data_IF_250398709863
#
_entry.id   IF_250398709863
#
_cell.length_a   1.000
_cell.length_b   1.000
_cell.length_c   1.000
_cell.angle_alpha   90.00
_cell.angle_beta   90.00
_cell.angle_gamma   90.00
#
_symmetry.space_group_name_H-M   'P 1'
#
loop_
_entity.id
_entity.type
_entity.pdbx_description
1 polymer ?
#
# COMPACT_ATOMS: atom_id res chain seq x y z
N UNK A 1 10.51 6.63 22.86
CA UNK A 1 9.38 6.99 22.80
C UNK A 1 8.84 5.34 23.54
N UNK A 2 8.66 5.74 24.91
CA UNK A 2 8.12 4.74 25.85
C UNK A 2 6.56 4.53 26.01
N UNK A 3 6.44 2.96 25.78
CA UNK A 3 5.11 3.10 26.31
C UNK A 3 4.88 3.10 28.10
N UNK A 4 3.60 3.55 28.23
CA UNK A 4 3.26 3.64 30.01
C UNK A 4 2.19 2.82 29.95
N UNK A 5 2.93 1.99 30.54
CA UNK A 5 1.99 0.40 31.51
C UNK A 5 1.95 0.31 32.40
N UNK A 6 1.69 1.26 33.11
CA UNK A 6 1.75 1.70 34.75
C UNK A 6 0.39 1.20 35.55
N UNK A 7 -0.76 1.24 34.55
CA UNK A 7 -1.73 0.71 35.25
C UNK A 7 -1.93 -0.58 35.82
N UNK A 8 -1.87 -0.87 37.21
CA UNK A 8 -2.10 -1.73 37.87
C UNK A 8 -3.33 -2.71 37.52
N UNK A 9 -4.44 -2.24 37.44
CA UNK A 9 -5.23 -2.92 36.39
C UNK A 9 -5.08 -3.98 35.54
N UNK A 10 -4.04 -3.44 34.87
CA UNK A 10 -3.38 -4.47 33.49
C UNK A 10 -2.99 -5.86 34.40
N UNK A 11 -2.13 -5.72 35.32
CA UNK A 11 -1.48 -6.52 36.23
C UNK A 11 -2.18 -7.22 36.89
N UNK A 12 -3.55 -7.17 37.49
CA UNK A 12 -4.49 -7.64 38.33
C UNK A 12 -5.68 -8.39 37.06
N UNK A 13 -5.82 -7.40 36.16
CA UNK A 13 -6.47 -9.09 35.27
C UNK A 13 -5.84 -9.82 34.24
N UNK A 14 -4.35 -9.39 34.14
CA UNK A 14 -3.54 -10.97 33.53
C UNK A 14 -3.48 -11.78 34.62
N UNK A 15 -3.01 -11.66 36.09
CA UNK A 15 -3.54 -12.68 37.22
C UNK A 15 -4.51 -13.26 37.29
N UNK A 16 -6.04 -12.60 37.02
CA UNK A 16 -6.87 -13.22 36.67
C UNK A 16 -6.78 -14.22 36.17
N UNK A 17 -6.75 -13.99 34.51
CA UNK A 17 -6.30 -14.64 33.79
C UNK A 17 -5.48 -15.98 33.54
N UNK A 18 -4.23 -15.65 34.33
CA UNK A 18 -3.28 -16.47 34.52
C UNK A 18 -3.75 -17.56 36.18
N UNK A 19 -4.53 -17.21 36.78
CA UNK A 19 -4.78 -18.14 37.87
C UNK A 19 -5.99 -18.66 37.95
N UNK A 20 -6.52 -18.93 36.58
CA UNK A 20 -7.61 -19.56 35.99
C UNK A 20 -8.87 -19.04 36.95
N UNK A 21 -8.93 -18.28 37.23
CA UNK A 21 -10.08 -17.62 37.50
C UNK A 21 -11.19 -17.79 36.45
N UNK A 22 -12.52 -17.04 36.44
CA UNK A 22 -13.34 -17.09 35.18
C UNK A 22 -12.99 -16.30 33.74
N UNK A 23 -12.42 -15.45 33.87
CA UNK A 23 -11.81 -14.30 33.50
C UNK A 23 -10.57 -15.08 32.46
N UNK A 24 -11.04 -14.76 31.00
CA UNK A 24 -10.12 -16.09 30.22
C UNK A 24 -9.60 -14.88 29.02
N UNK A 25 -10.07 -13.36 28.91
CA UNK A 25 -9.84 -12.17 28.45
C UNK A 25 -9.46 -11.58 28.90
N UNK A 26 -8.29 -9.83 27.80
CA UNK A 26 -8.99 -8.59 28.48
C UNK A 26 -8.43 -8.22 27.18
N UNK A 27 -9.34 -6.37 27.15
CA UNK A 27 -8.46 -5.91 26.11
C UNK A 27 -7.63 -4.32 26.76
N UNK A 28 -6.93 -4.19 26.34
CA UNK A 28 -5.76 -2.49 26.55
C UNK A 28 -5.96 -1.41 25.41
N UNK A 29 -5.95 -0.46 25.74
CA UNK A 29 -6.32 0.46 24.60
C UNK A 29 -5.63 1.46 25.26
N UNK A 30 -5.93 3.09 24.51
CA UNK A 30 -5.27 4.05 24.14
C UNK A 30 -6.16 5.57 25.27
N UNK A 31 -7.04 4.55 25.50
CA UNK A 31 -7.86 5.81 26.34
C UNK A 31 -8.07 7.14 25.40
N UNK A 32 -7.73 7.54 24.52
CA UNK A 32 -7.58 8.58 23.43
C UNK A 32 -6.07 9.92 24.27
N UNK A 33 -5.24 8.78 25.12
CA UNK A 33 -3.90 9.13 25.34
C UNK A 33 -2.84 8.61 23.90
N UNK A 34 -2.14 9.47 23.87
CA UNK A 34 -0.78 8.96 22.92
C UNK A 34 0.16 8.16 23.52
N UNK A 35 0.73 7.63 24.56
CA UNK A 35 1.60 6.71 24.79
C UNK A 35 1.12 5.83 26.16
N UNK A 36 -0.15 6.41 26.49
CA UNK A 36 -0.46 5.37 28.00
C UNK A 36 -1.53 4.41 27.81
N UNK A 37 -1.35 2.75 27.95
CA UNK A 37 -2.31 1.81 27.63
C UNK A 37 -3.04 1.69 28.87
N UNK A 38 -3.87 1.36 29.02
CA UNK A 38 -4.73 1.05 30.20
C UNK A 38 -5.98 -0.19 29.63
N UNK A 39 -6.39 -0.51 30.95
CA UNK A 39 -7.74 -1.87 30.60
C UNK A 39 -8.63 -1.25 30.30
N UNK A 40 -9.37 -1.46 28.95
CA UNK A 40 -10.49 -1.17 28.78
C UNK A 40 -11.55 -2.24 29.02
N UNK A 41 -11.82 -3.30 29.05
CA UNK A 41 -12.84 -4.58 29.24
C UNK A 41 -11.66 -5.68 29.72
N UNK A 42 -12.12 -6.65 30.44
CA UNK A 42 -11.79 -8.06 30.56
C UNK A 42 -13.35 -9.14 30.78
N UNK A 43 -13.94 -10.14 30.40
CA UNK A 43 -14.06 -11.01 30.08
C UNK A 43 -14.18 -12.59 29.98
N UNK A 44 -15.14 -13.19 29.99
CA UNK A 44 -15.16 -14.83 29.89
C UNK A 44 -15.46 -15.66 28.75
N UNK A 45 -16.19 -14.61 27.59
CA UNK A 45 -16.78 -15.55 26.54
C UNK A 45 -15.77 -15.85 25.67
N UNK A 46 -14.48 -15.65 26.34
CA UNK A 46 -12.99 -16.23 25.18
C UNK A 46 -12.85 -15.49 23.48
N UNK A 47 -12.14 -15.84 22.54
CA UNK A 47 -12.39 -15.09 21.24
C UNK A 47 -13.23 -14.00 21.19
N UNK A 48 -14.18 -14.82 20.84
CA UNK A 48 -15.42 -14.25 20.21
C UNK A 48 -16.19 -12.94 21.30
N UNK A 49 -16.06 -12.94 22.16
CA UNK A 49 -16.60 -12.05 23.05
C UNK A 49 -15.44 -10.41 23.24
N UNK A 50 -14.16 -10.69 22.97
CA UNK A 50 -13.33 -10.20 22.81
C UNK A 50 -13.29 -9.51 21.65
N UNK A 51 -13.81 -9.92 20.22
CA UNK A 51 -13.70 -9.51 18.84
C UNK A 51 -14.68 -8.68 19.52
N UNK A 52 -16.17 -9.01 19.51
CA UNK A 52 -17.41 -8.32 19.43
C UNK A 52 -17.40 -7.17 20.57
N UNK A 53 -16.43 -6.60 21.40
CA UNK A 53 -15.73 -5.46 22.12
C UNK A 53 -14.76 -4.99 21.55
N UNK A 54 -14.11 -5.16 20.66
CA UNK A 54 -13.00 -4.46 19.73
C UNK A 54 -13.99 -3.17 19.04
N UNK A 55 -13.35 -2.34 19.38
CA UNK A 55 -13.60 -0.89 18.87
C UNK A 55 -12.93 -0.38 17.60
N UNK A 56 -12.82 -0.12 16.32
CA UNK A 56 -12.49 0.86 15.46
C UNK A 56 -10.77 1.51 15.81
N UNK A 57 -9.89 1.29 16.87
CA UNK A 57 -8.93 1.99 16.85
C UNK A 57 -7.88 1.18 17.57
N UNK A 58 -6.75 1.59 17.92
CA UNK A 58 -5.40 0.47 18.00
C UNK A 58 -5.89 -0.10 19.51
N UNK A 59 -6.44 -1.45 19.39
CA UNK A 59 -6.91 -2.47 20.74
C UNK A 59 -5.15 -3.50 20.54
N UNK A 60 -4.94 -3.71 22.26
CA UNK A 60 -4.42 -5.10 22.14
C UNK A 60 -5.50 -5.94 23.28
N UNK A 61 -5.92 -7.20 22.51
CA UNK A 61 -6.63 -8.36 23.37
C UNK A 61 -5.69 -8.95 23.42
N UNK A 62 -5.34 -9.86 25.20
CA UNK A 62 -4.80 -10.77 25.35
C UNK A 62 -5.77 -11.73 26.06
N UNK A 63 -5.90 -12.90 25.37
CA UNK A 63 -6.70 -14.19 25.01
C UNK A 63 -5.86 -15.45 26.04
N UNK A 64 -6.48 -16.12 26.47
CA UNK A 64 -6.14 -17.73 27.19
C UNK A 64 -7.28 -18.50 26.48
N UNK A 65 -6.53 -19.96 25.81
CA UNK A 65 -6.90 -21.24 25.00
C UNK A 65 -6.35 -22.22 25.43
N UNK A 66 -6.89 -23.28 25.81
CA UNK A 66 -6.26 -24.55 26.69
C UNK A 66 -5.15 -24.76 27.08
N UNK A 67 -4.78 -23.62 27.82
CA UNK A 67 -3.44 -23.29 28.21
C UNK A 67 -2.17 -22.73 27.99
N UNK A 68 -2.69 -22.17 26.70
CA UNK A 68 -1.99 -21.21 25.87
C UNK A 68 -2.59 -19.75 25.99
N UNK A 69 -1.70 -18.72 26.09
CA UNK A 69 -2.00 -17.03 25.80
C UNK A 69 -1.17 -16.63 24.41
N UNK A 70 -2.53 -15.58 23.91
CA UNK A 70 -2.65 -15.27 22.55
C UNK A 70 -2.30 -13.63 22.52
N UNK A 71 -1.46 -13.09 22.34
CA UNK A 71 -1.81 -11.37 22.26
C UNK A 71 -2.53 -10.63 20.57
N UNK A 72 -3.40 -10.18 20.72
CA UNK A 72 -4.01 -10.24 19.42
C UNK A 72 -3.56 -8.59 19.67
N UNK A 73 -3.04 -7.71 18.59
CA UNK A 73 -2.71 -6.59 18.12
C UNK A 73 -3.54 -6.44 17.10
N UNK A 74 -4.82 -5.67 17.56
CA UNK A 74 -5.73 -5.03 16.70
C UNK A 74 -5.22 -3.52 16.33
N UNK A 75 -5.17 -3.19 14.66
CA UNK A 75 -4.77 -2.12 14.48
C UNK A 75 -6.00 -1.42 13.49
N UNK A 76 -6.64 -0.82 13.25
CA UNK A 76 -7.74 -0.73 12.48
C UNK A 76 -7.39 0.62 11.55
N UNK A 77 -7.83 0.13 10.11
CA UNK A 77 -7.35 0.82 9.39
C UNK A 77 -7.77 2.26 9.24
N UNK A 78 -8.63 2.95 9.91
CA UNK A 78 -9.00 4.41 9.93
C UNK A 78 -7.41 4.66 10.53
N UNK A 79 -6.91 4.50 11.27
CA UNK A 79 -5.61 5.27 11.78
C UNK A 79 -4.81 5.62 11.20
N UNK A 80 -4.20 6.81 11.65
CA UNK A 80 -3.28 7.44 10.63
C UNK A 80 -1.60 6.47 10.70
N UNK A 81 -1.08 6.34 9.76
CA UNK A 81 0.51 5.73 9.58
C UNK A 81 1.47 5.51 10.85
N UNK A 82 1.57 7.09 11.40
CA UNK A 82 2.67 6.95 12.86
C UNK A 82 1.69 6.39 14.06
N UNK A 83 0.09 6.28 13.96
CA UNK A 83 -0.42 5.87 15.18
C UNK A 83 -0.18 3.74 14.68
N UNK A 84 -0.22 3.85 13.81
CA UNK A 84 0.25 2.51 13.36
C UNK A 84 1.81 1.89 13.61
N UNK A 85 2.41 3.07 12.97
CA UNK A 85 3.55 2.28 13.22
C UNK A 85 3.99 2.81 15.36
N UNK A 86 3.15 3.53 15.76
CA UNK A 86 3.76 3.54 17.15
C UNK A 86 3.05 2.30 17.73
N UNK A 87 1.24 1.68 17.27
CA UNK A 87 1.15 0.48 17.88
C UNK A 87 2.01 -0.86 17.65
N UNK A 88 2.29 -1.18 16.61
CA UNK A 88 3.83 -2.31 16.21
C UNK A 88 4.61 -2.10 17.64
N UNK A 89 5.48 -0.79 17.64
CA UNK A 89 6.69 -0.39 18.62
C UNK A 89 5.98 -1.32 20.27
N UNK A 90 4.68 -0.54 20.47
CA UNK A 90 3.82 -0.75 21.78
C UNK A 90 3.33 -2.06 22.28
N UNK A 91 2.62 -2.78 20.89
CA UNK A 91 2.49 -3.72 20.93
C UNK A 91 3.72 -4.96 21.53
N UNK A 92 4.84 -4.63 20.94
CA UNK A 92 6.08 -5.53 21.37
C UNK A 92 6.24 -5.19 22.70
N UNK A 93 6.56 -4.52 23.48
CA UNK A 93 6.35 -3.82 24.62
C UNK A 93 4.92 -4.36 25.76
N UNK A 94 3.77 -3.99 25.05
CA UNK A 94 2.87 -4.83 25.86
C UNK A 94 3.11 -6.54 26.10
N UNK A 95 3.53 -6.96 25.30
CA UNK A 95 3.81 -8.35 24.78
C UNK A 95 5.20 -8.84 25.95
N UNK A 96 6.23 -8.07 26.03
CA UNK A 96 7.08 -8.36 27.15
C UNK A 96 6.45 -8.06 28.77
N UNK A 97 5.61 -7.42 28.58
CA UNK A 97 5.14 -7.04 29.98
C UNK A 97 4.40 -8.46 30.27
N UNK A 98 3.43 -9.48 29.45
CA UNK A 98 2.96 -10.91 29.63
C UNK A 98 4.23 -11.49 29.55
N UNK A 99 4.49 -12.12 30.19
CA UNK A 99 6.19 -13.07 30.19
C UNK A 99 5.52 -14.51 29.60
N UNK A 100 4.09 -14.53 29.39
CA UNK A 100 3.64 -16.02 29.10
C UNK A 100 2.89 -15.84 27.76
N UNK A 101 3.41 -14.66 27.12
CA UNK A 101 2.64 -14.72 25.43
C UNK A 101 3.54 -15.84 24.80
N UNK A 102 2.49 -17.20 24.38
CA UNK A 102 2.97 -18.27 23.38
C UNK A 102 3.06 -17.58 22.08
N UNK A 103 1.89 -16.45 21.30
CA UNK A 103 2.06 -16.42 19.95
C UNK A 103 1.59 -14.54 19.98
N UNK A 104 1.95 -14.05 19.20
CA UNK A 104 1.52 -12.85 18.85
C UNK A 104 0.92 -12.45 17.79
N UNK A 105 -0.21 -12.48 16.98
CA UNK A 105 -1.46 -12.00 15.93
C UNK A 105 -1.25 -10.43 15.72
N UNK A 106 -0.92 -10.05 14.69
CA UNK A 106 -1.18 -8.30 14.30
C UNK A 106 -1.95 -8.65 13.41
N UNK A 107 -3.28 -7.76 13.26
CA UNK A 107 -4.17 -8.00 12.23
C UNK A 107 -4.75 -6.30 12.28
N UNK A 108 -5.16 -5.64 11.15
CA UNK A 108 -6.17 -4.85 10.45
C UNK A 108 -7.25 -4.84 10.37
N UNK A 109 -7.75 -6.10 10.33
CA UNK A 109 -9.22 -7.25 10.60
C UNK A 109 -9.39 -7.74 11.02
N UNK A 110 -11.00 -7.41 11.80
CA UNK A 110 -11.21 -8.09 12.80
C UNK A 110 -11.81 -9.91 11.92
N UNK A 111 -11.70 -9.94 10.86
CA UNK A 111 -11.84 -11.15 10.48
C UNK A 111 -10.98 -12.38 10.82
N UNK A 112 -9.77 -11.73 10.80
CA UNK A 112 -8.81 -12.29 11.58
C UNK A 112 -8.60 -12.86 12.72
N UNK A 113 -9.16 -12.25 13.49
CA UNK A 113 -9.60 -12.89 15.52
C UNK A 113 -10.46 -13.82 15.34
N UNK A 114 -10.68 -14.82 14.91
CA UNK A 114 -11.60 -15.91 15.03
C UNK A 114 -10.84 -16.87 15.92
N UNK A 115 -10.85 -17.89 16.82
CA UNK A 115 -10.97 -19.05 17.72
C UNK A 115 -10.04 -19.97 16.61
N UNK A 116 -10.66 -20.28 15.83
CA UNK A 116 -9.94 -21.28 14.80
C UNK A 116 -8.46 -20.78 14.26
N UNK A 117 -8.20 -19.34 13.80
CA UNK A 117 -7.12 -19.08 13.50
C UNK A 117 -6.25 -18.80 14.56
N UNK A 118 -6.98 -18.21 15.32
CA UNK A 118 -5.38 -18.53 16.88
C UNK A 118 -5.02 -19.86 17.11
N UNK A 119 -6.45 -20.92 16.94
CA UNK A 119 -5.98 -22.20 17.62
C UNK A 119 -4.96 -22.81 16.11
N UNK A 120 -5.18 -22.49 15.14
CA UNK A 120 -3.67 -23.17 14.15
C UNK A 120 -3.01 -22.57 14.46
N UNK A 121 -2.66 -21.27 14.84
CA UNK A 121 -1.51 -19.95 14.31
C UNK A 121 -0.38 -20.75 15.99
N UNK A 122 -1.30 -21.56 17.23
CA UNK A 122 -0.95 -21.65 18.47
C UNK A 122 -0.35 -23.32 18.07
N UNK A 123 -0.59 -23.77 16.96
CA UNK A 123 -0.42 -25.42 16.83
C UNK A 123 -1.38 -26.49 17.78
N UNK A 124 -2.21 -25.96 17.96
CA UNK A 124 -3.06 -26.76 18.95
C UNK A 124 -4.35 -27.68 17.77
N UNK A 125 -3.95 -27.48 16.85
CA UNK A 125 -4.61 -28.08 15.63
C UNK A 125 -4.15 -29.43 15.36
N UNK A 126 -4.48 -30.63 15.19
CA UNK A 126 -3.64 -31.50 14.51
C UNK A 126 -4.72 -31.66 13.11
N UNK A 127 -4.06 -31.60 12.23
CA UNK A 127 -4.19 -31.43 10.69
C UNK A 127 -3.27 -31.16 9.41
N UNK A 128 -3.20 -31.53 8.51
CA UNK A 128 -1.89 -31.22 7.58
C UNK A 128 -1.82 -29.74 6.75
N UNK A 129 -0.54 -29.96 6.44
CA UNK A 129 -0.01 -28.18 6.08
C UNK A 129 -0.51 -27.55 4.75
N UNK A 130 -0.91 -26.09 5.01
CA UNK A 130 -1.81 -25.35 3.94
C UNK A 130 0.01 -24.07 3.64
N UNK A 131 0.05 -24.16 2.50
CA UNK A 131 1.45 -23.25 2.08
C UNK A 131 1.93 -22.25 2.30
N UNK A 132 3.15 -22.02 2.24
CA UNK A 132 3.75 -21.06 2.40
C UNK A 132 3.57 -19.59 1.99
N UNK A 133 3.68 -18.40 2.23
CA UNK A 133 3.05 -17.19 1.66
C UNK A 133 4.47 -16.99 0.59
N UNK A 134 4.31 -17.28 -0.47
CA UNK A 134 5.51 -16.99 -1.24
C UNK A 134 4.46 -16.87 -2.52
N UNK A 135 3.38 -16.36 -3.01
CA UNK A 135 3.56 -15.56 -4.73
C UNK A 135 2.24 -14.39 -4.61
N UNK A 136 2.51 -13.36 -4.92
CA UNK A 136 1.54 -12.58 -5.95
C UNK A 136 0.37 -13.09 -6.51
N UNK A 137 -0.75 -12.32 -6.35
CA UNK A 137 -1.40 -12.49 -7.19
C UNK A 137 -1.28 -11.89 -8.94
N UNK A 138 -0.58 -12.47 -9.61
CA UNK A 138 -0.79 -12.02 -11.09
C UNK A 138 -2.23 -11.76 -11.46
N UNK A 139 -2.59 -10.58 -12.15
CA UNK A 139 -4.17 -10.36 -12.67
C UNK A 139 -4.10 -11.13 -14.19
N UNK A 140 -5.58 -11.84 -14.40
CA UNK A 140 -6.13 -12.44 -15.67
C UNK A 140 -6.37 -11.27 -16.50
N UNK A 141 -5.16 -11.14 -17.81
CA UNK A 141 -5.34 -10.53 -19.09
C UNK A 141 -6.48 -11.37 -19.95
N UNK A 142 -6.66 -10.73 -20.42
CA UNK A 142 -7.70 -11.43 -21.81
C UNK A 142 -7.78 -10.59 -22.75
N UNK A 143 -8.34 -9.87 -24.54
CA UNK A 143 -7.76 -11.30 -25.37
C UNK A 143 -7.19 -11.36 -26.37
N UNK A 144 -7.06 -11.85 -27.46
CA UNK A 144 -6.93 -11.33 -28.96
C UNK A 144 -6.19 -12.82 -29.71
N UNK A 145 -6.44 -13.72 -30.69
CA UNK A 145 -7.29 -13.59 -32.12
C UNK A 145 -7.53 -14.66 -32.76
N UNK A 146 -8.94 -15.00 -33.35
CA UNK A 146 -9.52 -15.04 -34.91
C UNK A 146 -8.93 -16.71 -35.21
N UNK A 147 -9.88 -17.42 -36.05
CA UNK A 147 -10.55 -16.54 -37.34
C UNK A 147 -11.96 -17.14 -37.56
N UNK A 148 -12.78 -16.65 -38.31
CA UNK A 148 -14.35 -16.85 -38.89
C UNK A 148 -14.45 -17.75 -39.75
N UNK A 149 -15.68 -18.30 -40.67
CA UNK A 149 -16.47 -17.59 -40.91
C UNK A 149 -18.00 -18.56 -40.68
N UNK A 150 -18.58 -17.45 -41.17
CA UNK A 150 -20.61 -17.39 -41.81
C UNK A 150 -21.83 -17.66 -40.98
N UNK A 151 -22.91 -17.01 -41.28
CA UNK A 151 -24.15 -17.00 -40.91
C UNK A 151 -24.88 -17.36 -41.26
N UNK A 152 -25.75 -18.19 -40.38
CA UNK A 152 -27.25 -18.83 -41.02
C UNK A 152 -28.27 -18.43 -39.83
N UNK A 153 -29.52 -18.12 -40.19
CA UNK A 153 -30.76 -17.50 -39.74
C UNK A 153 -31.00 -18.23 -38.22
N UNK A 154 -32.10 -17.50 -37.95
CA UNK A 154 -32.74 -18.34 -36.72
C UNK A 154 -34.15 -18.33 -37.20
N UNK A 155 -35.03 -19.41 -36.58
CA UNK A 155 -35.89 -20.51 -36.85
C UNK A 155 -36.82 -19.43 -36.31
N UNK A 156 -38.38 -20.00 -36.73
CA UNK A 156 -40.15 -19.05 -36.40
C UNK A 156 -40.22 -19.45 -34.82
N UNK A 157 -41.40 -19.23 -34.65
CA UNK A 157 -42.50 -20.29 -33.45
C UNK A 157 -43.69 -19.29 -34.50
N UNK A 158 -44.00 -20.68 -35.21
CA UNK A 158 -45.58 -21.15 -35.25
C UNK A 158 -47.59 -20.43 -35.12
N UNK A 159 -48.03 -21.16 -36.48
CA UNK A 159 -49.16 -20.71 -36.43
C UNK A 159 -50.31 -21.19 -35.53
N UNK A 160 -51.35 -20.77 -35.10
CA UNK A 160 -52.48 -21.18 -34.57
C UNK A 160 -54.10 -20.73 -35.24
N UNK A 161 -54.58 -21.44 -36.08
CA UNK A 161 -55.72 -21.42 -36.52
C UNK A 161 -56.90 -22.20 -35.58
N UNK A 162 -58.31 -22.16 -35.63
CA UNK A 162 -58.87 -21.69 -36.41
C UNK A 162 -60.65 -20.85 -36.33
N UNK A 163 -61.10 -20.76 -37.64
CA UNK A 163 -62.37 -21.27 -38.21
C UNK A 163 -63.25 -19.78 -37.20
N UNK A 164 -64.03 -18.77 -37.95
CA UNK A 164 -65.56 -18.78 -38.06
C UNK A 164 -66.19 -18.03 -39.41
N UNK A 165 -67.09 -18.76 -40.35
CA UNK A 165 -67.41 -18.01 -41.60
C UNK A 165 -68.66 -17.29 -41.30
N UNK A 166 -68.78 -16.62 -42.55
CA UNK A 166 -70.17 -15.83 -43.24
C UNK A 166 -70.29 -14.96 -44.22
N UNK A 167 -70.32 -15.61 -45.30
CA UNK A 167 -71.21 -15.02 -46.83
C UNK A 167 -71.69 -13.58 -46.46
N UNK A 168 -71.23 -13.04 -47.90
CA UNK A 168 -71.70 -12.14 -48.18
C UNK A 168 -72.71 -11.12 -47.92
N UNK A 169 -72.52 -9.61 -48.12
CA UNK A 169 -73.89 -9.24 -49.07
C UNK A 169 -73.06 -7.61 -49.85
N UNK A 170 -73.72 -7.86 -50.73
CA UNK A 170 -73.36 -6.33 -51.09
C UNK A 170 -74.76 -5.35 -50.54
N UNK A 171 -74.60 -4.10 -50.80
CA UNK A 171 -75.46 -3.38 -51.94
C UNK A 171 -74.57 -2.49 -53.23
N UNK A 172 -74.61 -2.17 -53.88
CA UNK A 172 -75.18 -1.25 -55.62
C UNK A 172 -75.12 -0.05 -54.28
N UNK A 173 -74.30 1.09 -56.13
CA UNK A 173 -74.25 1.84 -56.57
C UNK A 173 -74.74 3.03 -56.10
N UNK A 174 -73.95 4.67 -55.84
CA UNK A 174 -74.00 5.68 -56.68
C UNK A 174 -73.07 6.68 -56.18
N UNK A 175 -72.09 7.18 -56.89
CA UNK A 175 -72.24 8.33 -58.31
C UNK A 175 -71.67 9.38 -57.87
N UNK A 176 -70.64 9.53 -58.23
CA UNK A 176 -69.95 10.97 -58.58
C UNK A 176 -68.59 10.76 -59.80
N UNK A 177 -68.79 10.60 -60.98
CA UNK A 177 -67.56 10.82 -61.72
C UNK A 177 -66.88 12.19 -61.48
N UNK A 178 -65.66 11.89 -61.20
CA UNK A 178 -64.15 12.91 -61.16
C UNK A 178 -63.80 11.81 -61.92
N UNK A 179 -62.97 12.62 -62.88
CA UNK A 179 -62.24 11.92 -64.25
C UNK A 179 -61.17 10.55 -63.76
N UNK A 180 -61.34 9.67 -64.11
CA UNK A 180 -60.55 8.31 -63.79
C UNK A 180 -58.73 9.09 -64.02
N UNK A 181 -58.70 10.38 -64.61
CA UNK A 181 -57.25 10.41 -64.73
C UNK A 181 -56.82 11.09 -63.37
N UNK A 182 -57.12 12.32 -62.37
CA UNK A 182 -57.06 13.07 -61.44
C UNK A 182 -56.71 11.89 -59.90
N UNK A 183 -57.32 10.62 -60.27
CA UNK A 183 -57.39 9.90 -59.00
C UNK A 183 -56.08 9.13 -59.11
N UNK A 184 -55.40 8.91 -59.99
CA UNK A 184 -54.26 8.16 -60.94
C UNK A 184 -53.45 9.15 -60.50
N UNK A 185 -53.46 10.67 -60.94
CA UNK A 185 -52.80 11.45 -60.21
C UNK A 185 -52.11 11.81 -59.11
N UNK A 186 -53.02 11.75 -58.43
CA UNK A 186 -53.05 12.01 -56.79
C UNK A 186 -52.32 10.32 -56.06
N UNK A 187 -52.56 9.13 -56.51
CA UNK A 187 -51.88 7.97 -56.31
C UNK A 187 -50.10 8.37 -56.53
N UNK A 188 -50.18 8.31 -57.71
CA UNK A 188 -48.65 8.54 -58.37
C UNK A 188 -47.97 10.15 -57.85
N UNK A 189 -48.79 11.45 -57.13
CA UNK A 189 -48.36 11.97 -56.48
C UNK A 189 -48.06 11.78 -55.04
N UNK A 190 -48.74 10.36 -54.32
CA UNK A 190 -48.95 10.33 -53.24
C UNK A 190 -47.71 9.43 -52.67
N UNK A 191 -47.59 8.40 -53.89
CA UNK A 191 -46.29 7.38 -53.95
C UNK A 191 -45.16 8.38 -54.22
N UNK A 192 -45.26 9.10 -55.41
CA UNK A 192 -43.70 10.23 -54.85
C UNK A 192 -43.08 10.81 -53.81
N UNK A 193 -44.58 11.13 -52.89
CA UNK A 193 -44.02 11.66 -51.85
C UNK A 193 -43.23 10.85 -50.67
N UNK A 194 -44.40 9.94 -50.54
CA UNK A 194 -43.65 8.51 -49.60
C UNK A 194 -42.30 7.79 -50.17
N UNK A 195 -41.76 8.05 -51.44
CA UNK A 195 -40.73 7.77 -52.09
C UNK A 195 -39.57 8.78 -51.60
N UNK A 196 -39.36 10.10 -51.86
CA UNK A 196 -39.24 11.11 -51.10
C UNK A 196 -39.14 11.39 -49.45
N UNK A 197 -39.67 11.33 -48.65
CA UNK A 197 -39.93 10.88 -47.27
C UNK A 197 -38.96 9.73 -46.53
N UNK A 198 -39.11 8.68 -47.50
CA UNK A 198 -38.17 7.59 -47.15
C UNK A 198 -36.93 7.55 -47.39
N UNK A 199 -36.71 8.32 -48.67
CA UNK A 199 -34.83 8.52 -49.08
C UNK A 199 -34.68 9.40 -48.20
N UNK A 200 -35.33 11.05 -47.81
CA UNK A 200 -34.46 11.72 -47.34
C UNK A 200 -34.62 10.74 -45.37
N UNK A 201 -35.47 9.56 -45.37
CA UNK A 201 -35.04 9.19 -43.94
C UNK A 201 -34.05 8.21 -43.74
N UNK A 202 -33.40 7.60 -44.81
CA UNK A 202 -32.98 6.70 -45.01
C UNK A 202 -32.10 7.62 -45.19
N UNK A 203 -31.46 8.64 -45.93
CA UNK A 203 -30.01 9.65 -46.01
C UNK A 203 -29.75 10.04 -44.64
N UNK A 204 -30.95 10.77 -43.61
CA UNK A 204 -30.97 11.34 -42.38
C UNK A 204 -30.10 10.00 -41.39
N UNK A 205 -30.97 9.05 -41.25
CA UNK A 205 -30.06 7.34 -40.63
C UNK A 205 -28.72 7.28 -41.55
N UNK A 206 -28.23 7.46 -42.72
CA UNK A 206 -26.80 7.00 -42.67
C UNK A 206 -26.25 7.98 -42.33
N UNK A 207 -26.65 9.31 -42.63
CA UNK A 207 -25.79 10.81 -41.88
C UNK A 207 -25.43 10.33 -40.28
N UNK A 208 -26.44 10.31 -39.70
CA UNK A 208 -26.76 10.22 -38.11
C UNK A 208 -26.04 8.72 -37.54
N UNK A 209 -25.80 7.40 -38.56
CA UNK A 209 -24.50 6.19 -38.34
C UNK A 209 -22.95 7.12 -38.67
N UNK A 210 -23.30 7.71 -39.96
CA UNK A 210 -22.04 8.09 -39.88
C UNK A 210 -20.95 8.92 -39.10
N UNK A 211 -21.76 10.06 -38.32
CA UNK A 211 -21.64 11.36 -37.49
C UNK A 211 -21.11 10.12 -36.55
N UNK A 212 -22.07 9.42 -36.04
CA UNK A 212 -21.63 8.61 -34.55
C UNK A 212 -20.76 8.03 -34.86
N UNK A 213 -20.26 7.04 -35.47
CA UNK A 213 -18.93 6.43 -36.02
C UNK A 213 -17.83 7.17 -36.15
N UNK A 214 -17.72 8.45 -37.07
CA UNK A 214 -16.66 9.19 -36.84
C UNK A 214 -16.48 10.04 -35.22
N UNK A 215 -17.39 10.20 -34.40
CA UNK A 215 -17.73 10.81 -32.93
C UNK A 215 -16.30 9.61 -32.11
N UNK A 216 -17.25 8.52 -32.03
CA UNK A 216 -16.80 7.31 -31.68
C UNK A 216 -14.95 7.03 -31.85
N UNK A 217 -14.64 7.10 -33.44
CA UNK A 217 -13.34 6.77 -33.63
C UNK A 217 -12.48 8.05 -33.33
N UNK A 218 -12.95 9.23 -33.14
CA UNK A 218 -12.59 10.33 -33.02
C UNK A 218 -12.18 10.28 -31.25
N UNK A 219 -13.38 9.80 -30.56
CA UNK A 219 -13.16 9.75 -29.22
C UNK A 219 -11.72 8.57 -28.58
N UNK A 220 -12.40 7.37 -29.48
CA UNK A 220 -10.85 6.39 -29.72
C UNK A 220 -9.66 6.61 -29.45
N UNK A 221 -9.66 7.52 -30.84
CA UNK A 221 -8.34 8.23 -30.72
C UNK A 221 -7.75 9.29 -29.94
N UNK A 222 -8.47 10.25 -29.16
CA UNK A 222 -8.12 11.14 -28.22
C UNK A 222 -7.76 10.23 -27.27
N UNK A 223 -8.34 9.50 -26.42
CA UNK A 223 -8.00 8.64 -25.44
C UNK A 223 -6.67 8.15 -25.51
N UNK A 224 -6.28 7.44 -26.67
CA UNK A 224 -5.24 6.53 -26.89
C UNK A 224 -4.03 8.04 -27.31
N UNK A 225 -4.37 8.80 -27.55
CA UNK A 225 -3.59 9.85 -27.63
C UNK A 225 -3.47 10.96 -26.32
N UNK A 226 -4.04 10.65 -25.74
CA UNK A 226 -3.99 11.09 -24.06
C UNK A 226 -3.24 9.96 -22.97
N UNK A 227 -3.30 8.75 -23.37
CA UNK A 227 -2.54 7.90 -23.32
C UNK A 227 -1.20 8.06 -23.59
N UNK A 228 -0.97 7.85 -24.81
CA UNK A 228 0.56 8.07 -25.16
C UNK A 228 0.87 9.45 -24.66
N UNK A 229 0.48 10.77 -24.64
CA UNK A 229 0.89 11.66 -24.23
C UNK A 229 1.14 11.52 -22.03
N UNK A 230 0.68 10.81 -21.79
CA UNK A 230 0.99 10.95 -20.21
C UNK A 230 2.08 10.17 -20.06
N UNK A 231 2.25 8.89 -21.12
CA UNK A 231 3.63 8.02 -20.91
C UNK A 231 4.53 8.65 -21.28
N UNK A 232 4.56 9.41 -22.08
CA UNK A 232 5.69 10.37 -22.61
C UNK A 232 6.15 11.00 -21.75
N UNK A 233 5.20 11.66 -21.06
CA UNK A 233 5.51 12.62 -19.56
C UNK A 233 5.98 12.58 -18.84
N UNK A 234 5.51 11.09 -17.94
CA UNK A 234 6.06 10.05 -17.19
C UNK A 234 7.31 10.03 -17.54
N UNK A 235 7.91 9.58 -19.20
CA UNK A 235 9.58 8.96 -19.55
C UNK A 235 10.34 10.21 -18.89
N UNK A 236 9.66 11.63 -19.94
CA UNK A 236 10.51 12.76 -19.61
C UNK A 236 10.59 12.97 -17.92
N UNK A 237 9.86 13.18 -17.19
CA UNK A 237 10.06 13.16 -15.88
C UNK A 237 11.28 12.14 -15.33
N UNK A 238 10.68 11.07 -15.35
CA UNK A 238 11.54 10.12 -14.63
C UNK A 238 13.33 10.20 -15.30
N UNK A 239 13.25 10.49 -16.88
CA UNK A 239 14.86 10.58 -17.50
C UNK A 239 15.26 11.98 -16.62
N UNK A 240 14.45 13.53 -16.31
CA UNK A 240 15.01 15.00 -16.37
C UNK A 240 15.21 14.49 -14.92
N UNK A 241 14.51 13.83 -13.97
CA UNK A 241 14.87 13.36 -12.52
C UNK A 241 15.87 12.32 -12.44
N UNK A 242 16.83 11.76 -13.18
CA UNK A 242 17.80 11.03 -13.31
C UNK A 242 19.05 11.83 -13.83
N UNK A 243 18.98 12.40 -14.85
CA UNK A 243 19.88 13.47 -14.93
C UNK A 243 20.02 14.42 -14.18
N UNK A 244 18.95 14.95 -13.06
CA UNK A 244 18.97 15.72 -12.27
C UNK A 244 20.27 15.08 -11.16
N UNK A 245 19.29 14.11 -10.71
CA UNK A 245 20.39 12.98 -9.55
C UNK A 245 21.91 12.96 -10.29
N UNK A 246 22.36 12.27 -11.33
CA UNK A 246 23.89 12.44 -11.83
C UNK A 246 24.42 14.16 -11.94
N UNK A 247 23.68 14.81 -12.42
CA UNK A 247 24.16 16.38 -12.41
C UNK A 247 24.56 16.41 -10.49
N UNK A 248 23.74 15.97 -10.06
CA UNK A 248 23.80 16.83 -8.36
C UNK A 248 24.97 15.73 -7.92
N UNK A 249 25.40 14.34 -8.53
CA UNK A 249 26.54 13.45 -7.80
C UNK A 249 27.35 14.26 -8.45
N UNK A 250 27.57 14.21 -9.70
CA UNK A 250 28.92 15.09 -10.50
C UNK A 250 29.48 16.48 -9.96
N UNK A 251 28.27 17.39 -9.18
CA UNK A 251 28.15 18.68 -8.46
C UNK A 251 29.56 17.98 -7.35
N UNK A 252 29.05 17.35 -6.68
CA UNK A 252 29.13 17.07 -5.60
C UNK A 252 30.53 16.12 -5.48
N UNK A 253 31.12 15.62 -6.44
CA UNK A 253 31.97 14.74 -6.57
C UNK A 253 33.33 15.56 -7.12
N UNK A 254 32.70 16.69 -8.16
CA UNK A 254 33.76 18.24 -7.98
C UNK A 254 33.62 18.96 -6.74
N UNK A 255 32.93 19.36 -5.77
CA UNK A 255 32.99 20.07 -5.25
C UNK A 255 33.89 19.60 -3.95
N UNK A 256 33.79 17.77 -3.66
CA UNK A 256 34.58 17.50 -3.16
C UNK A 256 36.03 17.66 -3.37
N UNK A 257 36.69 16.98 -4.68
CA UNK A 257 37.57 17.32 -5.28
C UNK A 257 38.53 18.85 -5.39
N UNK A 258 37.35 19.97 -5.44
CA UNK A 258 37.59 21.61 -5.12
C UNK A 258 38.18 21.97 -3.85
N UNK A 259 37.57 20.99 -2.65
CA UNK A 259 37.86 21.11 -1.30
C UNK A 259 39.10 21.03 -1.02
N UNK A 260 39.91 19.88 -0.97
CA UNK A 260 40.84 19.85 -0.89
C UNK A 260 41.00 19.17 0.39
N UNK A 261 40.21 18.60 1.17
CA UNK A 261 40.05 18.87 2.70
C UNK A 261 39.04 17.77 3.24
N UNK A 262 39.23 17.26 4.05
CA UNK A 262 38.38 15.63 4.39
C UNK A 262 37.05 15.65 4.65
N UNK A 263 36.30 14.49 4.20
CA UNK A 263 34.63 14.72 4.65
C UNK A 263 34.66 15.29 6.43
N UNK A 264 33.76 16.09 6.69
CA UNK A 264 33.52 16.72 7.62
C UNK A 264 32.51 17.18 8.04
N UNK A 265 32.14 17.18 9.63
CA UNK A 265 30.49 17.75 9.86
C UNK A 265 30.33 17.16 11.55
N UNK A 266 28.90 17.67 11.88
CA UNK A 266 28.77 17.13 12.98
C UNK A 266 27.71 15.67 12.97
N UNK A 267 27.84 14.95 14.15
CA UNK A 267 27.90 13.45 14.01
C UNK A 267 27.61 12.79 15.59
N UNK A 268 26.53 12.27 15.79
CA UNK A 268 26.64 11.85 16.99
C UNK A 268 26.91 10.35 17.49
N UNK A 269 27.49 9.81 18.35
CA UNK A 269 28.07 8.93 18.37
C UNK A 269 28.09 8.33 19.55
N UNK A 270 27.60 6.61 19.84
CA UNK A 270 27.68 5.53 20.78
C UNK A 270 28.97 4.82 20.69
N UNK A 271 30.22 4.98 21.34
CA UNK A 271 31.12 4.30 21.44
C UNK A 271 31.56 2.94 22.13
N UNK A 272 32.02 2.06 21.49
CA UNK A 272 31.89 0.46 21.93
C UNK A 272 32.26 0.98 23.42
N UNK A 273 31.91 0.02 24.15
CA UNK A 273 31.64 0.24 25.82
C UNK A 273 31.43 1.05 26.40
N UNK A 274 30.51 1.96 25.83
CA UNK A 274 30.17 3.60 26.21
C UNK A 274 28.09 3.59 26.05
N UNK A 275 27.91 3.76 27.05
CA UNK A 275 26.22 3.51 26.44
C UNK A 275 26.08 5.27 26.36
N UNK A 276 26.34 6.10 26.80
CA UNK A 276 26.42 7.49 26.39
C UNK A 276 26.76 7.81 25.30
N UNK A 277 25.67 8.63 24.57
CA UNK A 277 25.52 9.61 23.03
C UNK A 277 26.58 10.60 23.27
N UNK A 278 27.24 11.03 22.49
CA UNK A 278 28.47 12.18 22.11
C UNK A 278 28.22 13.06 21.01
N UNK A 279 27.77 14.10 20.93
CA UNK A 279 27.98 14.84 19.72
C UNK A 279 29.47 15.42 19.68
N UNK A 280 29.52 15.24 18.18
CA UNK A 280 30.98 15.29 17.90
C UNK A 280 31.32 16.20 16.73
N UNK A 281 31.89 16.69 16.57
CA UNK A 281 32.61 17.52 15.38
C UNK A 281 33.91 16.22 14.77
N UNK A 282 32.95 15.98 13.33
CA UNK A 282 34.35 14.75 12.67
C UNK A 282 34.94 15.07 11.96
N UNK A 283 36.21 14.86 11.61
CA UNK A 283 36.94 15.19 10.39
C UNK A 283 37.77 13.57 9.52
N UNK A 284 37.14 13.14 8.70
CA UNK A 284 37.84 12.13 7.90
C UNK A 284 39.36 12.42 7.18
N UNK A 285 40.44 12.35 8.03
CA UNK A 285 41.59 12.46 6.53
C UNK A 285 42.28 11.28 6.56
N UNK A 286 42.17 10.71 5.03
CA UNK A 286 43.18 9.26 5.09
C UNK A 286 42.17 8.28 5.29
N UNK A 287 42.72 7.82 6.21
CA UNK A 287 42.60 6.21 7.34
C UNK A 287 42.16 6.58 8.53
N UNK A 288 41.81 7.32 8.63
CA UNK A 288 41.03 8.13 10.44
C UNK A 288 40.28 9.21 10.48
N UNK A 289 39.18 8.76 11.32
CA UNK A 289 38.39 9.60 11.55
C UNK A 289 38.43 10.40 12.56
N UNK A 290 39.14 11.73 12.84
CA UNK A 290 39.24 12.30 14.44
C UNK A 290 38.12 13.02 14.59
N UNK A 291 37.30 12.71 15.76
CA UNK A 291 36.74 13.41 16.88
C UNK A 291 36.83 14.93 17.36
N UNK A 292 36.50 15.62 17.41
CA UNK A 292 36.30 17.00 17.84
C UNK A 292 35.11 17.01 18.81
N UNK A 293 35.34 18.36 20.27
CA UNK A 293 34.32 18.28 20.65
C UNK A 293 33.47 19.20 20.08
N UNK A 294 33.79 20.17 19.18
CA UNK A 294 33.29 20.80 18.14
C UNK A 294 33.82 21.40 17.43
N UNK A 295 33.28 22.43 16.30
CA UNK A 295 34.07 22.23 15.17
C UNK A 295 35.30 23.79 15.20
N UNK A 296 35.73 24.64 16.47
CA UNK A 296 36.27 25.48 16.67
C UNK A 296 37.42 24.85 18.09
N UNK A 297 37.27 23.49 17.97
CA UNK A 297 38.11 23.34 19.23
C UNK A 297 39.52 23.53 18.52
N UNK A 298 40.54 24.16 19.62
CA UNK A 298 41.64 24.71 19.44
C UNK A 298 42.63 23.42 19.69
N UNK A 299 42.15 22.35 20.67
CA UNK A 299 42.73 21.37 20.82
C UNK A 299 43.02 20.09 20.16
N UNK A 300 43.90 19.31 20.29
CA UNK A 300 43.88 17.90 20.05
C UNK A 300 42.10 17.44 19.42
N UNK A 301 41.85 15.95 18.95
CA UNK A 301 41.15 15.14 18.74
C UNK A 301 40.44 14.68 20.39
N UNK A 302 38.86 14.27 20.31
CA UNK A 302 38.96 14.36 21.51
C UNK A 302 39.06 12.38 21.52
N UNK A 303 38.94 11.88 20.33
CA UNK A 303 39.19 10.50 20.08
C UNK A 303 39.38 10.26 18.52
N UNK A 304 39.84 9.26 18.24
CA UNK A 304 40.28 9.10 16.92
C UNK A 304 39.87 7.35 16.93
N UNK A 305 39.14 7.28 15.50
CA UNK A 305 38.98 5.97 14.94
C UNK A 305 39.97 5.48 14.10
N UNK A 306 40.85 4.50 13.75
CA UNK A 306 41.54 4.14 12.39
C UNK A 306 40.37 3.36 11.60
N UNK A 307 40.27 3.62 10.62
CA UNK A 307 39.32 2.88 9.46
C UNK A 307 39.63 2.54 8.48
N UNK A 308 41.15 2.21 8.29
CA UNK A 308 41.69 1.81 6.93
C UNK A 308 42.23 0.51 7.29
N UNK A 309 41.17 -0.47 6.16
CA UNK A 309 41.21 -1.91 6.06
C UNK A 309 40.12 -2.20 7.47
N UNK A 310 39.52 -1.84 8.16
CA UNK A 310 39.29 -2.30 9.33
C UNK A 310 37.74 -2.34 9.80
N UNK A 311 37.18 -1.25 8.51
CA UNK A 311 35.56 -1.09 8.66
C UNK A 311 34.82 -2.85 8.01
N UNK A 312 34.33 -3.75 8.74
CA UNK A 312 33.88 -5.06 8.17
C UNK A 312 32.75 -4.39 7.71
N UNK A 313 31.93 -4.09 8.20
CA UNK A 313 30.44 -3.59 8.06
C UNK A 313 29.43 -2.64 8.46
N UNK A 314 28.67 -1.85 7.33
CA UNK A 314 28.06 -0.45 8.00
C UNK A 314 26.70 -0.80 7.52
N UNK A 315 25.92 -0.70 8.68
CA UNK A 315 24.24 -0.86 8.60
C UNK A 315 23.41 0.17 8.74
N UNK A 316 22.29 0.11 8.07
CA UNK A 316 21.24 1.29 8.71
C UNK A 316 20.65 0.57 9.93
N UNK A 317 20.15 1.19 10.99
CA UNK A 317 20.08 0.61 12.49
C UNK A 317 18.79 1.45 13.06
N UNK A 318 18.31 2.60 11.91
CA UNK A 318 17.28 3.22 12.13
C UNK A 318 16.41 2.96 12.93
N UNK A 319 15.73 1.66 12.26
CA UNK A 319 14.71 1.08 13.22
C UNK A 319 15.22 0.01 14.52
N UNK A 320 16.11 -0.29 14.26
CA UNK A 320 16.96 -1.05 15.58
C UNK A 320 17.15 0.00 17.11
N UNK A 321 17.61 1.10 16.83
CA UNK A 321 17.67 2.41 17.75
C UNK A 321 16.73 2.99 17.95
N UNK A 322 15.74 3.63 16.96
CA UNK A 322 14.75 4.03 16.80
C UNK A 322 15.14 5.70 17.14
N UNK A 323 16.38 6.07 16.13
CA UNK A 323 16.88 7.25 15.49
C UNK A 323 16.93 7.92 14.29
N UNK A 324 16.31 8.44 13.67
CA UNK A 324 16.36 8.68 12.31
C UNK A 324 17.86 9.03 11.56
N UNK A 325 18.14 8.40 10.48
CA UNK A 325 19.69 8.62 10.20
C UNK A 325 20.41 7.76 10.55
N UNK A 326 20.36 7.13 11.67
CA UNK A 326 21.60 6.36 12.35
C UNK A 326 21.70 5.03 11.60
N UNK A 327 23.02 4.65 11.82
CA UNK A 327 24.03 3.71 11.34
C UNK A 327 25.05 3.08 11.83
N UNK A 328 25.04 1.94 11.98
CA UNK A 328 26.38 1.28 12.67
C UNK A 328 27.64 0.59 11.97
N UNK A 329 28.53 1.07 12.80
CA UNK A 329 29.98 0.36 11.86
C UNK A 329 30.17 -0.16 12.93
N UNK A 330 30.78 -1.76 12.30
CA UNK A 330 31.49 -2.76 12.63
C UNK A 330 32.86 -2.83 12.19
N UNK A 331 33.96 -2.83 13.22
CA UNK A 331 35.18 -2.76 13.53
C UNK A 331 35.82 -4.37 13.39
N UNK A 332 36.69 -4.58 12.07
CA UNK A 332 37.73 -5.62 12.18
C UNK A 332 38.04 -6.18 13.88
N UNK A 333 38.00 -5.83 15.10
CA UNK A 333 38.54 -5.65 16.27
C UNK A 333 37.51 -5.99 16.73
N UNK A 334 36.16 -6.07 16.80
CA UNK A 334 35.01 -6.66 17.29
C UNK A 334 34.47 -5.51 17.98
N UNK A 335 35.10 -4.31 17.65
CA UNK A 335 34.23 -2.95 18.37
C UNK A 335 33.33 -2.25 17.47
N UNK A 336 31.99 -2.10 18.02
CA UNK A 336 30.86 -1.93 17.39
C UNK A 336 30.55 -0.50 17.64
N UNK A 337 30.31 0.66 16.93
CA UNK A 337 30.12 1.76 16.99
C UNK A 337 28.87 2.23 16.60
N UNK A 338 27.66 3.22 17.24
CA UNK A 338 26.66 3.51 16.39
C UNK A 338 26.45 4.66 15.98
N UNK A 339 26.10 5.46 15.21
CA UNK A 339 26.69 6.62 14.78
C UNK A 339 24.77 7.15 14.71
N UNK A 340 24.39 8.43 14.64
CA UNK A 340 23.20 9.32 13.92
C UNK A 340 23.79 10.73 13.66
N UNK A 341 22.95 11.14 12.36
CA UNK A 341 22.76 12.42 11.89
C UNK A 341 21.70 13.00 11.94
N UNK A 342 22.09 14.62 11.67
CA UNK A 342 20.68 15.41 11.95
C UNK A 342 19.62 14.99 10.73
N UNK A 343 20.33 14.63 9.45
CA UNK A 343 19.37 14.44 8.18
C UNK A 343 19.85 13.11 7.28
N UNK A 344 19.40 13.39 6.23
CA UNK A 344 19.62 11.88 5.79
C UNK A 344 20.98 12.07 4.92
N UNK A 345 21.10 13.46 4.54
CA UNK A 345 22.24 13.92 3.39
C UNK A 345 23.25 13.65 4.08
N UNK A 346 23.44 13.71 5.61
CA UNK A 346 24.86 13.98 6.26
C UNK A 346 25.00 12.77 6.50
N UNK A 347 24.14 11.71 6.41
CA UNK A 347 24.09 10.00 6.99
C UNK A 347 24.61 9.73 6.02
N UNK A 348 24.23 9.60 4.65
CA UNK A 348 25.13 9.22 3.33
C UNK A 348 26.51 9.75 2.94
N UNK A 349 26.79 11.64 3.34
CA UNK A 349 28.00 11.61 3.55
C UNK A 349 28.86 10.96 4.37
N UNK A 350 28.59 10.81 5.73
CA UNK A 350 29.22 9.96 6.53
C UNK A 350 29.60 8.40 6.48
N UNK A 351 28.47 7.97 5.40
CA UNK A 351 28.74 6.28 5.20
C UNK A 351 29.51 6.59 4.12
N UNK A 352 29.92 7.42 2.71
CA UNK A 352 30.60 7.18 1.63
C UNK A 352 32.06 7.82 2.81
N UNK A 353 31.85 8.63 3.87
CA UNK A 353 33.33 8.41 4.23
C UNK A 353 34.07 7.27 4.59
N UNK A 354 33.74 6.58 5.39
CA UNK A 354 33.66 5.54 6.20
C UNK A 354 34.44 4.65 5.13
N UNK A 355 33.47 4.47 3.96
CA UNK A 355 33.89 3.41 2.81
C UNK A 355 34.95 4.10 1.91
N UNK A 356 34.82 5.28 1.82
CA UNK A 356 35.79 5.78 1.04
C UNK A 356 37.87 5.32 1.89
N UNK A 357 38.02 6.04 3.49
CA UNK A 357 39.05 5.62 4.04
C UNK A 357 39.31 4.24 4.65
N UNK A 358 38.27 3.28 4.20
CA UNK A 358 38.09 1.63 4.41
C UNK A 358 38.98 1.66 2.68
N UNK A 359 38.39 1.48 2.10
CA UNK A 359 39.29 1.12 0.44
C UNK A 359 40.66 1.91 0.44
N UNK A 360 40.60 2.56 1.07
CA UNK A 360 42.35 3.59 0.77
C UNK A 360 43.55 3.16 1.67
N UNK A 361 43.04 1.61 1.65
CA UNK A 361 44.02 0.36 2.56
C UNK A 361 44.80 -0.16 2.14
#
# INVERSE_FOLDING_TARGET
MSCDLTDPAILEAHQEIVSGTPTNWLILGYHDTRDKISLYSKGTGGVDELRANMKDEVLYGFVRIDDRYALLAYVSEHVSGLRRARALVHGKAVGALFKNNHIQVNSSSLADFTEDRIRARMGLVEGPPTPDPSNSPVMPSSPVQTPAPRPTTPISPAPNNPTSYTEITSPVRSGASTPRTERQLEIEAAERRVREETERQKRSEVAKRQKETQEREAREQAVQARKQAQELERQRKEESDRLAREAMKKQLIEQEQLRGSGLSGYITIQTAGSPYWRRRFYVMRGQVMALYRDEDHRGGPSSELRLGGRVTNIQDVSFDVLIPNSFRVDMYNGDTHIFFSDNARDKELAIAGFMKCNESA
#
